data_IF_812865423181
#
_entry.id   IF_812865423181
#
_cell.length_a   1.000
_cell.length_b   1.000
_cell.length_c   1.000
_cell.angle_alpha   90.00
_cell.angle_beta   90.00
_cell.angle_gamma   90.00
#
_symmetry.space_group_name_H-M   'P 1'
#
loop_
_entity.id
_entity.type
_entity.pdbx_description
1 polymer ?
#
# COMPACT_ATOMS: atom_id res chain seq x y z
N UNK A 1 -34.08 -9.12 2.72
CA UNK A 1 -33.72 -10.72 2.83
C UNK A 1 -33.23 -11.36 1.18
N UNK A 2 -33.16 -10.63 0.14
CA UNK A 2 -33.12 -11.28 -0.94
C UNK A 2 -31.95 -11.17 -1.36
N UNK A 3 -31.09 -10.49 -0.82
CA UNK A 3 -29.50 -10.30 -1.42
C UNK A 3 -28.66 -11.73 -1.12
N UNK A 4 -28.90 -12.66 -0.39
CA UNK A 4 -28.33 -13.93 -0.26
C UNK A 4 -28.87 -14.68 -0.93
N UNK A 5 -29.69 -15.15 -1.82
CA UNK A 5 -30.02 -16.01 -2.78
C UNK A 5 -28.91 -15.53 -4.15
N UNK A 6 -28.94 -14.28 -4.91
CA UNK A 6 -28.26 -13.89 -5.73
C UNK A 6 -26.81 -14.35 -5.40
N UNK A 7 -25.94 -14.16 -4.39
CA UNK A 7 -24.80 -14.53 -4.06
C UNK A 7 -24.40 -15.97 -3.87
N UNK A 8 -25.27 -16.78 -3.26
CA UNK A 8 -25.45 -18.10 -3.50
C UNK A 8 -24.96 -18.39 -5.43
N UNK A 9 -26.32 -18.25 -6.33
CA UNK A 9 -26.50 -18.37 -7.38
C UNK A 9 -25.22 -17.92 -8.38
N UNK A 10 -24.35 -16.80 -7.77
CA UNK A 10 -22.95 -16.87 -8.89
C UNK A 10 -21.87 -17.96 -8.47
N UNK A 11 -22.13 -17.63 -6.90
CA UNK A 11 -21.06 -19.62 -6.68
C UNK A 11 -21.08 -20.27 -6.91
N UNK A 12 -21.93 -20.70 -7.36
CA UNK A 12 -22.56 -22.16 -7.58
C UNK A 12 -22.52 -21.91 -9.66
N UNK A 13 -22.20 -20.69 -10.04
CA UNK A 13 -22.49 -20.66 -11.43
C UNK A 13 -21.20 -20.43 -11.89
N UNK A 14 -20.01 -20.08 -10.72
CA UNK A 14 -18.81 -19.02 -11.41
C UNK A 14 -17.40 -19.43 -10.28
N UNK A 15 -17.48 -21.18 -9.92
CA UNK A 15 -16.57 -21.02 -8.74
C UNK A 15 -15.39 -20.47 -8.93
N UNK A 16 -14.60 -21.12 -10.21
CA UNK A 16 -13.76 -20.77 -10.39
C UNK A 16 -13.01 -18.59 -10.65
N UNK A 17 -14.53 -17.72 -11.00
CA UNK A 17 -14.37 -16.92 -10.87
C UNK A 17 -13.79 -16.23 -9.72
N UNK A 18 -15.10 -17.23 -8.66
CA UNK A 18 -15.21 -16.33 -6.82
C UNK A 18 -13.77 -16.77 -6.64
N UNK A 19 -12.90 -17.69 -6.92
CA UNK A 19 -12.03 -18.09 -6.31
C UNK A 19 -10.72 -17.49 -6.17
N UNK A 20 -10.91 -17.06 -7.70
CA UNK A 20 -9.38 -15.71 -8.31
C UNK A 20 -9.61 -14.47 -7.83
N UNK A 21 -10.96 -13.74 -7.79
CA UNK A 21 -11.39 -12.88 -7.05
C UNK A 21 -10.84 -12.53 -5.60
N UNK A 22 -11.45 -14.29 -4.96
CA UNK A 22 -10.72 -13.76 -3.12
C UNK A 22 -9.15 -14.17 -3.53
N UNK A 23 -8.67 -14.43 -4.16
CA UNK A 23 -7.16 -14.64 -4.07
C UNK A 23 -6.76 -12.84 -4.36
N UNK A 24 -6.84 -12.18 -5.27
CA UNK A 24 -6.54 -11.18 -6.15
C UNK A 24 -7.05 -10.02 -4.76
N UNK A 25 -8.36 -9.90 -3.95
CA UNK A 25 -8.50 -9.01 -3.00
C UNK A 25 -7.63 -9.38 -1.80
N UNK A 26 -7.39 -10.69 -1.74
CA UNK A 26 -6.17 -11.00 -0.44
C UNK A 26 -5.00 -9.91 -0.53
N UNK A 27 -4.42 -9.83 -2.13
CA UNK A 27 -3.49 -9.02 -2.17
C UNK A 27 -3.54 -7.72 -1.64
N UNK A 28 -4.95 -7.03 -2.30
CA UNK A 28 -4.66 -5.90 -1.85
C UNK A 28 -5.09 -5.65 -0.13
N UNK A 29 -5.63 -6.32 0.59
CA UNK A 29 -6.08 -6.42 2.04
C UNK A 29 -4.60 -6.20 2.43
N UNK A 30 -3.89 -7.20 2.07
CA UNK A 30 -1.99 -7.09 2.24
C UNK A 30 -1.62 -5.99 2.14
N UNK A 31 -1.81 -5.02 1.09
CA UNK A 31 -1.48 -3.53 0.59
C UNK A 31 -1.92 -2.59 2.01
N UNK A 32 -3.15 -2.85 2.30
CA UNK A 32 -3.68 -1.90 3.36
C UNK A 32 -3.32 -2.31 4.74
N UNK A 33 -2.75 -3.48 4.70
CA UNK A 33 -2.61 -3.83 6.04
C UNK A 33 -0.89 -3.45 6.15
N UNK A 34 0.18 -3.47 5.19
CA UNK A 34 1.42 -2.72 4.90
C UNK A 34 1.32 -1.14 5.16
N UNK A 35 0.50 -0.91 4.85
CA UNK A 35 -0.04 1.02 5.16
C UNK A 35 -0.04 0.92 6.51
N UNK A 36 -0.72 -0.03 7.52
CA UNK A 36 -1.51 0.32 8.77
C UNK A 36 0.01 -0.19 9.28
N UNK A 37 0.64 -0.99 8.86
CA UNK A 37 1.94 -1.42 10.07
C UNK A 37 2.77 -0.16 9.49
N UNK A 38 3.26 0.62 8.37
CA UNK A 38 4.13 1.70 8.29
C UNK A 38 3.79 2.66 9.36
N UNK A 39 2.30 2.98 9.32
CA UNK A 39 1.81 4.45 9.98
C UNK A 39 1.77 3.78 11.71
N UNK A 40 2.60 2.74 12.19
CA UNK A 40 2.40 2.04 13.61
C UNK A 40 3.82 2.35 13.96
N UNK A 41 4.76 1.77 12.46
CA UNK A 41 6.41 2.15 12.85
C UNK A 41 7.30 3.24 12.59
N UNK A 42 6.17 4.01 12.29
CA UNK A 42 6.75 5.25 12.04
C UNK A 42 6.37 6.25 12.98
N UNK A 43 4.85 5.88 13.78
CA UNK A 43 4.75 6.75 15.15
C UNK A 43 5.80 5.94 15.92
N UNK A 44 6.02 4.96 16.04
CA UNK A 44 6.99 4.08 16.97
C UNK A 44 8.69 5.26 16.76
N UNK A 45 8.99 5.41 15.69
CA UNK A 45 10.25 5.70 15.10
C UNK A 45 10.06 7.39 15.36
N UNK A 46 8.84 7.61 15.48
CA UNK A 46 9.21 8.56 16.30
C UNK A 46 9.18 9.19 17.42
N UNK A 47 8.59 8.30 18.23
CA UNK A 47 9.11 8.30 19.97
C UNK A 47 10.23 8.00 20.19
N UNK A 48 10.75 7.03 19.11
CA UNK A 48 12.25 6.29 19.91
C UNK A 48 13.34 7.47 19.53
N UNK A 49 12.99 8.43 18.26
CA UNK A 49 14.30 9.22 17.74
C UNK A 49 14.39 10.63 18.27
N UNK A 50 12.80 11.18 19.42
CA UNK A 50 12.56 12.25 20.42
C UNK A 50 13.38 11.55 21.20
N UNK A 51 12.93 10.60 22.29
CA UNK A 51 13.64 10.20 23.43
C UNK A 51 15.13 9.64 22.79
N UNK A 52 15.79 8.95 21.72
CA UNK A 52 16.61 9.12 21.98
C UNK A 52 18.13 10.66 21.97
N UNK A 53 17.15 11.17 21.25
CA UNK A 53 17.32 12.30 21.32
C UNK A 53 17.84 13.13 22.80
N UNK A 54 17.21 13.64 23.32
CA UNK A 54 16.66 13.80 24.45
C UNK A 54 17.94 13.39 25.18
N UNK A 55 17.52 12.00 25.27
CA UNK A 55 18.42 10.81 26.97
C UNK A 55 19.78 10.58 26.38
N UNK A 56 20.42 11.01 25.57
CA UNK A 56 21.54 11.10 23.93
C UNK A 56 21.72 9.69 24.57
N UNK A 57 21.03 8.56 23.77
CA UNK A 57 21.00 7.22 23.95
C UNK A 57 21.14 6.79 22.53
N UNK A 58 22.54 6.30 22.29
CA UNK A 58 22.90 5.85 20.97
C UNK A 58 21.99 4.71 20.43
N UNK A 59 21.12 3.56 21.40
CA UNK A 59 19.91 2.77 20.86
C UNK A 59 19.18 2.88 20.83
N UNK A 60 18.49 3.96 21.16
CA UNK A 60 17.00 4.64 20.44
C UNK A 60 16.87 5.28 19.65
N UNK A 61 18.48 6.01 19.28
CA UNK A 61 18.55 6.58 18.00
C UNK A 61 19.15 6.05 16.80
N UNK A 62 19.51 4.58 16.88
CA UNK A 62 19.41 3.59 15.78
C UNK A 62 18.31 2.84 15.88
N UNK A 63 17.65 2.79 17.08
CA UNK A 63 16.02 2.22 16.82
C UNK A 63 15.35 3.20 15.54
N UNK A 64 15.33 4.57 15.56
CA UNK A 64 14.64 5.21 15.09
C UNK A 64 15.27 5.60 13.74
N UNK A 65 16.61 5.24 12.96
CA UNK A 65 17.00 5.21 11.84
C UNK A 65 16.44 3.81 11.01
N UNK A 66 16.34 2.79 12.04
CA UNK A 66 15.59 1.57 11.48
C UNK A 66 14.49 1.62 11.23
N UNK A 67 13.38 1.82 12.07
CA UNK A 67 12.39 2.09 11.34
C UNK A 67 11.92 2.82 10.01
N UNK A 68 12.70 4.26 10.10
CA UNK A 68 12.13 4.52 8.52
C UNK A 68 12.88 4.00 7.36
N UNK A 69 14.12 2.81 7.44
CA UNK A 69 13.86 1.88 6.63
C UNK A 69 12.88 1.06 6.17
N UNK A 70 12.53 0.45 7.42
CA UNK A 70 11.32 -0.66 7.73
C UNK A 70 9.47 -0.04 6.86
N UNK A 71 9.95 1.47 7.07
CA UNK A 71 8.34 2.25 6.87
C UNK A 71 8.92 2.40 5.10
N UNK A 72 9.78 2.84 5.09
CA UNK A 72 9.89 2.89 3.21
C UNK A 72 9.69 2.13 2.94
N UNK A 73 10.24 0.66 3.45
CA UNK A 73 9.83 -0.89 2.34
C UNK A 73 8.58 -0.85 2.87
N UNK A 74 7.60 -0.69 3.48
CA UNK A 74 6.29 -0.81 4.03
C UNK A 74 5.41 -0.19 2.69
N UNK A 75 5.88 0.88 2.60
CA UNK A 75 4.90 1.67 1.76
C UNK A 75 5.51 1.37 0.40
N UNK A 76 6.59 1.12 0.18
CA UNK A 76 7.05 0.78 -1.06
C UNK A 76 6.59 -0.38 -1.80
N UNK A 77 6.65 -1.95 -0.95
CA UNK A 77 5.76 -2.49 -1.43
C UNK A 77 3.99 -2.46 -1.64
N UNK A 78 3.16 -1.56 -0.68
CA UNK A 78 1.86 -1.37 -0.95
C UNK A 78 2.12 -0.26 -2.36
N UNK A 79 2.69 0.49 -2.78
CA UNK A 79 3.09 1.27 -3.67
C UNK A 79 3.02 0.03 -5.08
N UNK A 80 4.37 -0.80 -4.90
CA UNK A 80 4.00 -2.00 -5.96
C UNK A 80 2.88 -2.41 -5.94
N UNK A 81 1.82 -3.07 -4.78
CA UNK A 81 1.06 -3.70 -5.08
C UNK A 81 -0.40 -2.87 -5.78
N UNK A 82 -0.06 -1.49 -5.30
CA UNK A 82 -1.28 -0.31 -6.37
C UNK A 82 -1.00 -0.56 -7.87
N UNK A 83 0.33 -0.65 -8.17
CA UNK A 83 0.25 -0.52 -10.15
C UNK A 83 0.48 -2.11 -10.12
N UNK A 84 0.51 -3.09 -9.32
CA UNK A 84 0.30 -4.45 -10.23
C UNK A 84 -1.19 -4.93 -9.78
N UNK A 85 -1.94 -4.13 -9.04
CA UNK A 85 -3.81 -3.55 -9.65
C UNK A 85 -3.67 -2.67 -10.75
N UNK A 86 -3.30 -1.51 -11.12
CA UNK A 86 -3.60 -0.71 -11.92
C UNK A 86 -3.18 -1.56 -13.30
N UNK A 87 -1.83 -1.76 -13.33
CA UNK A 87 -1.13 -2.12 -14.63
C UNK A 87 -2.19 -3.78 -15.45
N UNK A 88 -2.45 -4.27 -14.44
CA UNK A 88 -3.25 -5.59 -14.72
C UNK A 88 -4.92 -5.44 -14.43
N UNK A 89 -5.34 -3.93 -14.45
CA UNK A 89 -6.81 -3.70 -14.85
C UNK A 89 -7.37 -4.72 -13.72
N UNK A 90 -7.27 -4.75 -12.46
CA UNK A 90 -7.66 -5.50 -11.29
C UNK A 90 -8.79 -4.38 -10.93
N UNK A 91 -9.36 -4.77 -11.44
CA UNK A 91 -11.45 -3.43 -11.07
C UNK A 91 -11.97 -4.10 -9.98
N UNK A 92 -11.96 -5.22 -9.31
CA UNK A 92 -12.40 -5.25 -7.90
C UNK A 92 -11.37 -4.52 -7.18
N UNK A 93 -10.57 -4.12 -7.11
CA UNK A 93 -9.99 -2.88 -6.27
C UNK A 93 -10.91 -1.50 -6.83
N UNK A 94 -11.48 -0.44 -6.16
CA UNK A 94 -12.09 0.57 -5.68
C UNK A 94 -11.48 1.79 -6.81
N UNK A 95 -9.83 1.45 -6.19
CA UNK A 95 -8.95 2.95 -6.73
C UNK A 95 -9.02 2.53 -8.42
N UNK A 96 -8.52 1.49 -8.76
CA UNK A 96 -8.35 0.90 -9.97
C UNK A 96 -9.56 1.18 -10.77
N UNK A 97 -10.74 1.03 -10.49
CA UNK A 97 -12.06 1.10 -10.90
C UNK A 97 -12.74 2.45 -11.37
N UNK A 98 -12.09 3.66 -10.71
CA UNK A 98 -11.66 4.87 -10.83
C UNK A 98 -11.45 5.85 -11.09
N UNK A 99 -9.57 5.42 -11.51
CA UNK A 99 -8.84 6.23 -12.46
C UNK A 99 -8.02 5.33 -13.39
N UNK A 100 -8.51 4.17 -13.78
CA UNK A 100 -8.10 3.06 -14.85
C UNK A 100 -8.84 2.08 -15.82
N UNK A 101 -8.60 2.35 -16.58
CA UNK A 101 -9.48 1.59 -17.99
C UNK A 101 -8.37 0.74 -18.84
N UNK A 102 -9.74 -0.48 -19.42
CA UNK A 102 -8.88 -1.45 -19.67
C UNK A 102 -8.09 -0.78 -21.07
N UNK A 103 -8.56 -0.48 -22.03
CA UNK A 103 -7.97 0.26 -23.17
C UNK A 103 -6.68 1.39 -23.23
N UNK A 104 -6.53 1.91 -21.97
CA UNK A 104 -5.45 2.80 -21.52
C UNK A 104 -3.77 2.16 -21.41
N UNK A 105 -3.24 3.22 -22.42
CA UNK A 105 -1.42 2.45 -22.43
C UNK A 105 -1.08 2.39 -21.21
N UNK A 106 -0.42 1.30 -21.27
CA UNK A 106 0.62 1.12 -19.66
C UNK A 106 1.21 2.32 -18.79
N UNK A 107 1.67 2.78 -20.13
CA UNK A 107 2.55 4.11 -19.01
C UNK A 107 1.54 5.47 -18.30
N UNK A 108 0.32 5.29 -18.88
CA UNK A 108 -0.78 6.27 -18.20
C UNK A 108 -0.83 6.06 -17.01
N UNK A 109 -1.22 4.43 -16.80
CA UNK A 109 -1.33 3.32 -16.06
C UNK A 109 -0.38 3.67 -15.26
N UNK A 110 0.61 3.78 -15.34
CA UNK A 110 1.34 3.72 -14.37
C UNK A 110 1.35 5.63 -13.87
N UNK A 111 1.11 6.18 -14.22
CA UNK A 111 0.69 7.85 -13.94
C UNK A 111 -0.87 8.25 -13.01
N UNK A 112 -1.52 6.29 -13.63
CA UNK A 112 -2.83 6.65 -12.60
C UNK A 112 -2.35 6.36 -11.17
N UNK A 113 -1.21 5.93 -10.82
CA UNK A 113 -1.22 5.74 -9.63
C UNK A 113 -0.95 7.22 -8.34
N UNK A 114 -1.01 8.08 -9.01
CA UNK A 114 -1.01 9.42 -8.30
C UNK A 114 -2.33 10.05 -8.46
N UNK A 115 -3.70 9.31 -9.51
CA UNK A 115 -4.27 10.21 -9.89
C UNK A 115 -5.54 10.84 -9.13
N UNK A 116 -5.64 10.07 -8.44
CA UNK A 116 -6.83 10.25 -7.25
C UNK A 116 -5.89 10.13 -5.24
N UNK A 117 -7.05 11.10 -4.69
CA UNK A 117 -6.58 11.71 -3.33
C UNK A 117 -5.46 10.62 -2.52
N UNK A 118 -6.27 8.92 -2.46
CA UNK A 118 -5.27 8.21 -2.17
C UNK A 118 -4.27 7.75 -2.20
N UNK A 119 -4.31 7.54 -3.76
CA UNK A 119 -2.67 7.29 -4.53
C UNK A 119 -2.00 8.22 -4.71
N UNK A 120 -2.48 9.46 -4.40
CA UNK A 120 -1.28 11.07 -4.26
C UNK A 120 -0.72 10.75 -3.13
N UNK A 121 -1.38 10.46 -2.36
CA UNK A 121 -0.63 10.78 -0.76
C UNK A 121 -0.10 9.16 -0.41
N UNK A 122 -0.26 8.22 -1.22
CA UNK A 122 0.77 7.01 -1.37
C UNK A 122 2.17 7.22 -2.40
N UNK A 123 2.13 8.01 -3.12
CA UNK A 123 3.12 8.14 -4.20
C UNK A 123 3.85 9.43 -3.44
N UNK A 124 3.34 10.41 -2.89
CA UNK A 124 4.28 11.44 -2.31
C UNK A 124 4.89 10.90 -0.92
N UNK A 125 3.90 9.55 -0.17
CA UNK A 125 5.30 9.27 1.17
C UNK A 125 5.94 7.92 0.99
N UNK A 126 5.76 7.76 -0.23
CA UNK A 126 6.55 7.16 -0.76
C UNK A 126 8.27 7.43 -1.50
N UNK A 127 7.74 8.74 -2.14
CA UNK A 127 8.89 9.65 -2.21
C UNK A 127 9.55 10.32 -1.28
N UNK A 128 9.04 11.18 -0.34
CA UNK A 128 9.42 11.40 0.90
C UNK A 128 10.25 9.79 1.92
N UNK A 129 9.60 8.76 1.77
CA UNK A 129 10.54 7.92 2.29
C UNK A 129 11.83 7.31 1.61
N UNK A 130 11.72 7.63 -0.12
CA UNK A 130 13.12 7.95 -0.34
C UNK A 130 14.07 8.80 -0.16
N UNK A 131 13.72 10.22 0.25
CA UNK A 131 14.51 10.71 0.67
C UNK A 131 14.99 10.72 2.42
N UNK A 132 14.06 10.62 2.68
CA UNK A 132 14.24 9.67 4.43
C UNK A 132 15.43 8.77 4.64
N UNK A 133 15.47 7.83 3.85
CA UNK A 133 15.94 6.70 3.27
C UNK A 133 17.30 7.03 3.34
N UNK A 134 17.78 7.66 2.53
CA UNK A 134 18.75 8.71 1.72
C UNK A 134 19.33 9.69 2.67
N UNK A 135 19.16 10.45 3.33
CA UNK A 135 19.00 11.39 4.14
C UNK A 135 19.76 10.41 5.60
N UNK A 136 18.92 9.11 5.93
CA UNK A 136 20.28 8.74 7.08
C UNK A 136 20.75 7.53 6.76
N UNK A 137 21.47 7.21 5.36
CA UNK A 137 22.46 6.64 5.05
C UNK A 137 23.72 7.37 4.86
N UNK A 138 24.54 6.41 5.66
CA UNK A 138 25.63 6.93 6.29
C UNK A 138 27.18 6.31 5.81
#
# INVERSE_FOLDING_TARGET
MAAGSRRAAVQLLFPDVCGTLGERTMIFNIGYLLLVAAMVLAAFGIFAGLWGGFKRQSNFAAASFHAVYAVAGLVALAAIILWYGLIGNHFELAYVWNHSERALPAFYKFAALWGGQAGSLLFWVFVLGLFSTAAVVN
#
